data_IF_864588602793
#
_entry.id   IF_864588602793
#
_cell.length_a   1.000
_cell.length_b   1.000
_cell.length_c   1.000
_cell.angle_alpha   90.00
_cell.angle_beta   90.00
_cell.angle_gamma   90.00
#
_symmetry.space_group_name_H-M   'P 1'
#
loop_
_entity.id
_entity.type
_entity.pdbx_description
1 polymer ?
#
# COMPACT_ATOMS: atom_id res chain seq x y z
N UNK A 1 -7.62 -15.24 -2.59
CA UNK A 1 -8.75 -15.39 -2.71
C UNK A 1 -8.82 -13.47 -2.56
N UNK A 2 -9.99 -13.15 -3.12
CA UNK A 2 -10.30 -11.67 -3.19
C UNK A 2 -11.29 -11.16 -1.84
N UNK A 3 -10.92 -9.99 -0.87
CA UNK A 3 -11.82 -9.81 -0.52
C UNK A 3 -12.46 -8.27 -0.65
N UNK A 4 -13.91 -7.86 -0.39
CA UNK A 4 -14.54 -6.87 -0.55
C UNK A 4 -15.22 -6.62 -1.23
N UNK A 5 -15.85 -5.68 -2.08
CA UNK A 5 -17.10 -5.38 -2.95
C UNK A 5 -17.09 -6.29 -4.49
N UNK A 6 -17.39 -7.05 -4.71
CA UNK A 6 -17.43 -7.92 -6.13
C UNK A 6 -18.25 -7.80 -7.00
N UNK A 7 -19.56 -7.71 -6.14
CA UNK A 7 -21.15 -7.88 -6.60
C UNK A 7 -20.77 -6.64 -7.94
N UNK A 8 -21.08 -7.11 -9.43
CA UNK A 8 -21.42 -6.33 -10.61
C UNK A 8 -20.22 -6.11 -11.04
N UNK A 9 -19.19 -7.21 -10.58
CA UNK A 9 -17.85 -7.07 -11.68
C UNK A 9 -18.33 -7.67 -12.77
N UNK A 10 -17.67 -7.52 -14.04
CA UNK A 10 -18.21 -8.68 -15.32
C UNK A 10 -16.93 -9.75 -15.19
N UNK A 11 -17.49 -10.79 -15.30
CA UNK A 11 -16.83 -12.08 -15.79
C UNK A 11 -15.01 -12.05 -15.79
N UNK A 12 -14.63 -10.97 -16.94
CA UNK A 12 -13.70 -10.68 -17.40
C UNK A 12 -12.40 -9.94 -16.48
N UNK A 13 -13.15 -9.06 -15.85
CA UNK A 13 -12.88 -8.09 -14.27
C UNK A 13 -12.37 -8.65 -13.00
N UNK A 14 -13.40 -10.59 -13.26
CA UNK A 14 -13.18 -11.16 -11.95
C UNK A 14 -12.35 -12.08 -12.23
N UNK A 15 -12.09 -12.43 -13.36
CA UNK A 15 -10.97 -13.29 -13.95
C UNK A 15 -9.60 -13.40 -13.51
N UNK A 16 -9.20 -11.69 -13.52
CA UNK A 16 -8.36 -10.29 -13.97
C UNK A 16 -7.72 -10.68 -12.16
N UNK A 17 -8.74 -10.18 -11.53
CA UNK A 17 -8.36 -9.85 -10.18
C UNK A 17 -8.14 -11.23 -9.55
N UNK A 18 -8.78 -12.49 -9.56
CA UNK A 18 -7.95 -13.63 -9.78
C UNK A 18 -6.72 -14.24 -10.02
N UNK A 19 -6.10 -13.92 -11.07
CA UNK A 19 -5.11 -14.16 -11.51
C UNK A 19 -3.93 -12.81 -10.85
N UNK A 20 -3.95 -11.85 -10.40
CA UNK A 20 -3.17 -10.95 -9.70
C UNK A 20 -2.49 -12.04 -8.58
N UNK A 21 -2.83 -12.62 -7.65
CA UNK A 21 -1.80 -13.45 -6.77
C UNK A 21 -0.72 -14.11 -7.23
N UNK A 22 -1.12 -14.48 -8.53
CA UNK A 22 0.08 -15.59 -9.62
C UNK A 22 1.30 -14.26 -9.71
N UNK A 23 0.83 -12.85 -9.46
CA UNK A 23 2.32 -11.64 -10.15
C UNK A 23 2.77 -11.65 -8.92
N UNK A 24 3.67 -10.86 -9.16
CA UNK A 24 4.43 -10.70 -7.84
C UNK A 24 5.08 -9.07 -7.84
N UNK A 25 5.10 -8.40 -6.73
CA UNK A 25 6.09 -6.69 -6.98
C UNK A 25 7.36 -7.28 -6.68
N UNK A 26 8.35 -6.30 -7.53
CA UNK A 26 9.74 -6.63 -7.29
C UNK A 26 9.63 -5.92 -5.71
N UNK A 27 10.77 -6.89 -5.09
CA UNK A 27 10.45 -6.34 -3.66
C UNK A 27 11.25 -5.62 -3.29
N UNK A 28 12.57 -4.82 -3.84
CA UNK A 28 13.12 -3.73 -4.16
C UNK A 28 12.59 -2.57 -4.05
N UNK A 29 11.28 -2.53 -5.25
CA UNK A 29 10.59 -1.62 -5.35
C UNK A 29 9.19 -1.25 -4.58
N UNK A 30 8.61 -0.18 -4.11
CA UNK A 30 7.39 0.29 -3.24
C UNK A 30 6.19 -0.32 -4.20
N UNK A 31 6.16 -0.31 -5.15
CA UNK A 31 5.14 -0.56 -6.21
C UNK A 31 5.72 -1.13 -7.70
N UNK A 32 5.72 -1.80 -8.31
CA UNK A 32 6.24 -2.29 -9.51
C UNK A 32 5.74 -1.48 -10.70
N UNK A 33 6.33 -1.13 -11.59
CA UNK A 33 5.40 0.21 -12.66
C UNK A 33 4.40 -0.79 -13.58
N UNK A 34 4.69 -1.94 -14.34
CA UNK A 34 3.96 -2.80 -14.44
C UNK A 34 2.37 -3.62 -13.94
N UNK A 35 2.64 -3.75 -12.37
CA UNK A 35 1.87 -4.14 -11.24
C UNK A 35 0.69 -2.70 -11.31
N UNK A 36 1.38 -2.22 -11.15
CA UNK A 36 0.66 -0.36 -10.67
C UNK A 36 -0.34 -0.03 -11.66
N UNK A 37 0.47 0.24 -13.22
CA UNK A 37 -0.13 0.22 -14.22
C UNK A 37 -1.49 -0.93 -14.43
N UNK A 38 -1.19 -2.12 -14.23
CA UNK A 38 -2.30 -2.68 -14.10
C UNK A 38 -3.78 -2.66 -13.37
N UNK A 39 -3.38 -2.31 -12.06
CA UNK A 39 -4.03 -2.44 -11.16
C UNK A 39 -5.40 -0.84 -11.40
N UNK A 40 -4.50 0.07 -11.46
CA UNK A 40 -4.69 1.25 -12.27
C UNK A 40 -5.96 1.12 -13.35
N UNK A 41 -5.40 0.62 -14.33
CA UNK A 41 -6.70 0.05 -15.90
C UNK A 41 -7.94 -0.53 -14.73
N UNK A 42 -7.26 -1.41 -14.22
CA UNK A 42 -8.61 -2.30 -13.72
C UNK A 42 -9.34 -1.09 -12.66
N UNK A 43 -8.67 -0.66 -11.91
CA UNK A 43 -9.78 0.42 -10.99
C UNK A 43 -10.47 1.94 -12.35
N UNK A 44 -10.05 1.99 -12.89
CA UNK A 44 -10.70 2.83 -13.92
C UNK A 44 -11.87 2.05 -14.94
N UNK A 45 -11.45 1.00 -15.15
CA UNK A 45 -12.44 0.31 -15.79
C UNK A 45 -13.87 -0.47 -15.02
N UNK A 46 -13.53 -0.19 -13.66
CA UNK A 46 -14.32 -1.08 -12.86
C UNK A 46 -15.22 0.13 -12.15
N UNK A 47 -14.55 1.38 -11.93
CA UNK A 47 -14.75 2.79 -11.40
C UNK A 47 -14.61 2.31 -9.35
N UNK A 48 -13.95 1.28 -9.10
CA UNK A 48 -13.66 0.91 -7.84
C UNK A 48 -12.28 1.30 -7.62
N UNK A 49 -11.89 1.50 -6.30
CA UNK A 49 -10.46 0.74 -5.55
C UNK A 49 -9.73 -0.32 -5.55
N UNK A 50 -8.68 -0.73 -6.18
CA UNK A 50 -8.47 -2.05 -6.19
C UNK A 50 -7.12 -1.63 -5.56
N UNK A 51 -7.11 -3.09 -4.46
CA UNK A 51 -5.74 -3.05 -3.57
C UNK A 51 -5.13 -4.70 -3.80
N UNK A 52 -4.36 -4.94 -3.14
CA UNK A 52 -3.25 -5.50 -2.59
C UNK A 52 -2.49 -5.62 -1.62
N UNK A 53 -2.54 -6.36 -1.09
CA UNK A 53 -1.64 -6.44 0.37
C UNK A 53 -0.53 -7.79 -0.19
N UNK A 54 0.56 -6.62 -0.30
CA UNK A 54 2.32 -7.54 -0.67
C UNK A 54 3.07 -7.75 0.46
N UNK A 55 3.84 -8.49 0.39
CA UNK A 55 5.05 -9.03 1.53
C UNK A 55 6.16 -8.39 1.00
N UNK A 56 6.96 -8.39 2.00
CA UNK A 56 8.46 -8.05 1.63
C UNK A 56 9.31 -8.60 0.71
N UNK A 57 8.86 -10.13 0.05
CA UNK A 57 8.92 -11.25 -0.54
C UNK A 57 8.32 -10.86 -2.06
N UNK A 58 7.52 -9.30 -1.86
CA UNK A 58 6.91 -8.95 -3.11
C UNK A 58 5.78 -10.10 -3.52
N UNK A 59 5.15 -10.92 -2.60
CA UNK A 59 4.33 -11.79 -2.77
C UNK A 59 2.77 -11.42 -2.56
N UNK A 60 1.92 -11.32 -3.77
CA UNK A 60 0.23 -10.98 -3.42
C UNK A 60 -0.04 -11.67 -1.82
N UNK A 61 -0.41 -11.37 -1.25
CA UNK A 61 -1.21 -11.66 0.04
C UNK A 61 -2.88 -11.74 -0.07
N UNK A 62 -3.38 -10.80 -0.73
CA UNK A 62 -4.76 -10.85 -0.96
C UNK A 62 -4.89 -9.85 -1.42
N UNK A 63 -6.19 -10.01 -2.26
CA UNK A 63 -6.78 -8.90 -3.29
C UNK A 63 -7.85 -8.17 -2.80
N UNK A 64 -7.87 -7.08 -3.10
CA UNK A 64 -9.07 -6.32 -2.31
C UNK A 64 -9.25 -5.00 -3.40
N UNK A 65 -11.04 -5.58 -3.43
CA UNK A 65 -11.97 -4.74 -4.36
C UNK A 65 -12.68 -3.53 -3.28
N UNK A 66 -12.41 -2.12 -3.94
CA UNK A 66 -13.52 -1.46 -2.74
C UNK A 66 -14.51 -1.11 -3.37
N UNK A 67 -14.91 0.60 -3.37
CA UNK A 67 -16.12 1.08 -3.80
C UNK A 67 -15.13 2.33 -4.52
N UNK A 68 -15.63 2.93 -5.37
CA UNK A 68 -15.26 4.63 -5.83
C UNK A 68 -14.12 5.43 -4.50
N UNK A 69 -14.40 5.10 -3.16
CA UNK A 69 -13.73 6.05 -1.97
C UNK A 69 -13.72 5.00 -1.39
N UNK A 70 -13.27 4.30 -0.93
CA UNK A 70 -13.26 3.46 0.28
C UNK A 70 -12.65 1.98 -0.05
N UNK A 71 -11.73 1.58 0.33
CA UNK A 71 -10.85 -0.16 0.37
C UNK A 71 -10.88 -0.79 1.38
N UNK A 72 -12.09 -1.66 1.85
CA UNK A 72 -12.23 -2.37 2.80
C UNK A 72 -10.79 -3.34 2.96
N UNK A 73 -10.20 -3.16 4.30
CA UNK A 73 -9.23 -3.96 4.39
C UNK A 73 -10.45 -5.26 5.32
N UNK A 74 -9.85 -6.24 5.54
CA UNK A 74 -10.19 -7.22 6.78
C UNK A 74 -9.41 -7.26 8.37
N UNK A 75 -10.27 -7.53 9.08
CA UNK A 75 -9.85 -7.05 10.46
C UNK A 75 -8.28 -7.87 10.62
N UNK A 76 -7.46 -6.49 10.89
CA UNK A 76 -5.90 -6.61 11.45
C UNK A 76 -5.73 -7.92 11.75
N UNK A 77 -5.04 -9.41 11.74
CA UNK A 77 -4.94 -10.49 12.22
C UNK A 77 -3.04 -10.57 12.85
N UNK A 78 -2.74 -9.39 13.75
CA UNK A 78 -1.55 -8.84 13.86
C UNK A 78 -1.02 -10.05 15.61
N UNK A 79 -0.07 -10.44 15.52
CA UNK A 79 0.49 -11.85 16.31
C UNK A 79 0.28 -10.77 17.56
N UNK A 80 0.72 -11.55 18.76
CA UNK A 80 0.14 -10.55 20.12
C UNK A 80 2.78 -10.39 19.97
N UNK A 81 2.95 -9.41 20.75
CA UNK A 81 4.27 -8.63 20.91
C UNK A 81 4.52 -7.56 20.00
N UNK A 82 3.53 -7.26 19.12
CA UNK A 82 3.97 -5.88 18.33
C UNK A 82 5.15 -5.97 17.14
N UNK A 83 5.10 -7.07 16.37
CA UNK A 83 6.25 -7.26 15.42
C UNK A 83 5.39 -6.41 14.43
N UNK A 84 5.94 -6.16 13.30
CA UNK A 84 5.08 -5.35 11.88
C UNK A 84 5.31 -6.82 10.68
N UNK A 85 4.05 -7.01 10.18
CA UNK A 85 3.78 -7.84 9.81
C UNK A 85 4.60 -7.92 8.91
N UNK A 86 5.53 -6.56 8.07
CA UNK A 86 5.92 -6.98 6.97
C UNK A 86 5.02 -6.61 5.71
N UNK A 87 3.53 -6.06 5.48
CA UNK A 87 2.90 -6.15 4.49
C UNK A 87 3.11 -4.59 4.06
N UNK A 88 2.59 -4.55 2.80
CA UNK A 88 2.31 -3.25 2.27
C UNK A 88 1.20 -3.17 1.39
N UNK A 89 0.49 -1.76 1.67
CA UNK A 89 -1.06 -2.05 1.05
C UNK A 89 -0.82 -1.07 -0.09
N UNK A 90 -1.11 -1.77 -1.50
CA UNK A 90 -0.56 -1.11 -2.69
C UNK A 90 -2.12 -0.85 -3.39
N UNK A 91 -2.71 -0.06 -3.72
CA UNK A 91 -3.50 0.10 -4.56
C UNK A 91 -4.04 1.08 -5.49
N UNK A 92 -4.88 1.12 -6.43
CA UNK A 92 -5.49 2.01 -7.57
C UNK A 92 -6.50 2.84 -7.40
N UNK A 93 -6.63 4.41 -7.17
CA UNK A 93 -7.98 4.58 -7.04
C UNK A 93 -8.05 5.17 -8.88
N UNK A 94 -9.56 4.70 -9.17
CA UNK A 94 -10.33 5.08 -10.16
C UNK A 94 -10.00 6.42 -10.43
N UNK A 95 -10.43 7.36 -9.68
CA UNK A 95 -9.75 9.10 -10.17
C UNK A 95 -9.00 9.74 -9.23
N UNK A 96 -8.17 10.81 -9.46
CA UNK A 96 -7.45 11.16 -9.01
C UNK A 96 -7.96 12.02 -7.35
N UNK A 97 -7.69 11.37 -6.02
CA UNK A 97 -7.66 11.64 -5.27
C UNK A 97 -6.50 11.42 -4.09
N UNK A 98 -6.09 12.00 -2.71
CA UNK A 98 -5.13 12.19 -2.48
C UNK A 98 -5.26 11.01 -1.37
N UNK A 99 -4.22 10.42 -0.76
CA UNK A 99 -4.86 9.19 0.68
C UNK A 99 -5.43 9.73 1.40
N UNK A 100 -6.66 8.80 1.61
CA UNK A 100 -7.83 9.41 2.80
C UNK A 100 -7.05 9.26 4.45
N UNK A 101 -7.95 9.84 5.40
CA UNK A 101 -7.73 9.72 6.76
C UNK A 101 -7.90 7.75 6.95
N UNK A 102 -8.69 7.40 6.15
CA UNK A 102 -8.71 5.92 6.36
C UNK A 102 -7.86 4.82 6.09
N UNK A 103 -6.76 5.53 4.82
CA UNK A 103 -5.66 4.93 4.28
C UNK A 103 -4.67 4.82 5.41
N UNK A 104 -4.74 6.30 6.07
CA UNK A 104 -3.67 6.63 7.57
C UNK A 104 -3.93 5.39 8.26
N UNK A 105 -5.42 5.18 8.64
CA UNK A 105 -6.14 4.59 9.85
C UNK A 105 -5.40 2.83 9.55
N UNK A 106 -5.81 2.94 8.39
CA UNK A 106 -5.25 1.00 7.67
C UNK A 106 -3.97 0.77 7.83
N UNK A 107 -3.02 2.28 7.39
CA UNK A 107 -1.56 2.39 7.59
C UNK A 107 -0.92 2.04 9.46
N UNK A 108 -1.85 2.43 10.48
CA UNK A 108 -1.62 2.48 11.71
C UNK A 108 -2.49 0.87 12.61
N UNK A 109 -3.16 0.71 12.08
CA UNK A 109 -4.16 -0.43 12.40
C UNK A 109 -4.02 -1.83 11.86
N UNK A 110 -3.30 -1.76 10.88
CA UNK A 110 -2.67 -3.07 10.36
C UNK A 110 -0.98 -3.07 10.59
N UNK A 111 -0.25 -2.04 11.25
CA UNK A 111 1.03 -2.02 11.00
C UNK A 111 1.87 -2.28 10.13
N UNK A 112 1.30 -1.82 8.95
CA UNK A 112 1.80 -1.85 7.54
C UNK A 112 3.33 -1.32 7.30
N UNK A 113 4.17 -1.55 6.42
CA UNK A 113 5.12 -1.17 5.92
C UNK A 113 5.20 0.15 5.43
N UNK A 114 4.42 0.15 4.68
CA UNK A 114 3.59 1.86 3.40
C UNK A 114 2.08 1.32 3.51
N UNK A 115 1.57 2.30 2.96
CA UNK A 115 0.43 2.36 1.89
C UNK A 115 0.94 3.15 0.61
N UNK A 116 0.53 2.77 -0.48
CA UNK A 116 0.72 3.70 -2.07
C UNK A 116 -0.53 3.09 -2.71
N UNK A 117 -1.12 4.61 -3.13
CA UNK A 117 -1.71 4.48 -4.03
C UNK A 117 -1.50 5.10 -5.41
N UNK A 118 -1.85 4.73 -6.46
CA UNK A 118 -1.33 4.96 -8.24
C UNK A 118 -3.24 5.28 -8.64
N UNK A 119 -2.32 6.31 -9.61
CA UNK A 119 -3.33 6.66 -10.76
C UNK A 119 -2.94 6.81 -11.81
N UNK A 120 -3.85 7.14 -13.22
CA UNK A 120 -3.58 7.49 -14.43
C UNK A 120 -4.38 9.10 -14.25
N UNK A 121 -3.56 10.23 -14.37
CA UNK A 121 -4.69 11.95 -14.88
C UNK A 121 -5.47 11.50 -16.17
N UNK A 122 -4.91 10.88 -17.28
CA UNK A 122 -5.26 10.42 -18.57
C UNK A 122 -5.00 9.29 -19.22
N UNK A 123 -5.54 8.83 -20.03
CA UNK A 123 -5.10 7.29 -20.49
C UNK A 123 -3.45 7.27 -21.24
N UNK A 124 -2.83 8.20 -21.38
CA UNK A 124 -1.39 8.35 -21.92
C UNK A 124 -0.62 8.58 -21.12
N UNK A 125 -0.88 9.33 -19.82
CA UNK A 125 -0.50 9.98 -18.85
C UNK A 125 0.15 9.04 -18.00
N UNK A 126 1.45 9.39 -17.55
CA UNK A 126 2.38 8.29 -16.71
C UNK A 126 2.09 8.10 -15.46
N UNK A 127 1.95 6.74 -14.76
CA UNK A 127 1.47 6.52 -13.79
C UNK A 127 1.90 7.20 -12.67
N UNK A 128 1.06 8.41 -12.00
CA UNK A 128 1.42 8.63 -10.99
C UNK A 128 1.46 7.99 -9.13
N UNK A 129 2.21 8.27 -8.54
CA UNK A 129 2.29 7.28 -7.25
C UNK A 129 2.14 8.52 -6.19
N UNK A 130 1.59 8.66 -5.14
CA UNK A 130 1.73 8.77 -3.78
C UNK A 130 1.85 7.79 -2.70
N UNK A 131 2.38 7.81 -1.38
CA UNK A 131 2.73 7.06 -0.12
C UNK A 131 2.81 7.59 0.57
N UNK A 132 2.70 6.63 1.78
CA UNK A 132 2.59 7.07 3.21
C UNK A 132 3.60 5.79 3.79
N UNK A 133 3.64 6.35 4.98
CA UNK A 133 4.49 5.30 6.20
C UNK A 133 4.57 6.25 7.71
N UNK A 134 4.34 5.20 8.59
CA UNK A 134 4.73 5.87 9.73
C UNK A 134 6.41 6.70 9.93
N UNK A 135 6.22 7.66 10.93
CA UNK A 135 7.25 8.47 11.32
C UNK A 135 7.84 7.43 12.36
N UNK A 136 9.15 7.56 12.64
CA UNK A 136 10.20 6.75 13.56
C UNK A 136 9.69 7.47 15.25
N UNK A 137 9.38 8.49 15.11
CA UNK A 137 9.72 9.03 16.56
C UNK A 137 8.58 8.64 17.75
N UNK A 138 8.58 8.91 18.95
CA UNK A 138 8.23 8.37 20.20
C UNK A 138 6.68 8.07 19.87
N UNK A 139 5.40 8.96 19.18
CA UNK A 139 4.40 8.70 18.62
C UNK A 139 4.82 9.18 17.46
N UNK A 140 4.24 7.39 16.36
CA UNK A 140 4.16 7.71 14.90
C UNK A 140 2.82 7.67 14.60
N UNK A 141 3.68 8.91 13.52
CA UNK A 141 2.36 10.06 12.41
C UNK A 141 2.61 9.10 11.31
N UNK A 142 1.59 9.48 10.59
CA UNK A 142 1.80 9.41 8.88
C UNK A 142 2.66 10.34 8.57
N UNK A 143 3.87 10.20 7.33
CA UNK A 143 4.11 10.89 7.07
C UNK A 143 4.19 10.43 5.06
N UNK A 144 3.21 11.36 4.59
CA UNK A 144 2.98 11.51 3.66
C UNK A 144 3.49 11.92 2.11
N UNK A 145 3.95 11.29 1.08
CA UNK A 145 4.38 12.19 -0.29
C UNK A 145 3.46 12.35 -0.97
N UNK A 146 4.01 13.50 -1.43
CA UNK A 146 3.11 14.48 -2.98
C UNK A 146 3.10 13.12 -3.99
N UNK A 147 1.94 13.44 -4.85
CA UNK A 147 1.90 12.94 -6.10
C UNK A 147 2.91 13.12 -6.90
N UNK A 148 3.53 12.23 -7.34
CA UNK A 148 4.73 12.00 -8.47
C UNK A 148 4.59 10.99 -9.54
N UNK A 149 5.67 11.01 -10.88
CA UNK A 149 5.49 10.48 -11.20
C UNK A 149 6.46 8.52 -11.05
N UNK A 150 5.30 7.53 -11.44
CA UNK A 150 6.57 6.23 -10.45
C UNK A 150 7.63 5.81 -10.66
N UNK A 151 7.77 6.09 -12.32
CA UNK A 151 9.04 5.94 -13.13
C UNK A 151 10.26 6.99 -12.13
N UNK A 152 9.71 7.48 -11.59
CA UNK A 152 10.51 8.57 -11.18
C UNK A 152 10.56 8.70 -9.18
N UNK A 153 10.26 7.67 -8.93
CA UNK A 153 10.32 7.41 -8.03
C UNK A 153 11.75 6.30 -7.29
N UNK A 154 12.69 7.54 -6.95
CA UNK A 154 14.44 6.80 -6.71
C UNK A 154 13.87 6.19 -5.16
N UNK A 155 13.40 4.64 -5.05
CA UNK A 155 13.62 4.00 -3.82
C UNK A 155 13.58 2.54 -3.58
N UNK A 156 14.94 1.98 -3.20
CA UNK A 156 15.13 0.94 -2.20
C UNK A 156 14.25 0.53 -1.71
N UNK A 157 13.45 -0.16 -1.61
CA UNK A 157 12.44 -0.44 -0.68
C UNK A 157 13.00 -1.55 0.46
N UNK A 158 13.69 -2.12 -0.03
CA UNK A 158 14.28 -3.17 0.93
C UNK A 158 15.15 -3.37 1.54
N UNK A 159 16.08 -1.95 1.00
CA UNK A 159 17.10 -1.02 2.17
C UNK A 159 16.46 -0.22 3.00
N UNK A 160 15.47 0.54 2.65
CA UNK A 160 14.61 1.52 3.11
C UNK A 160 13.92 0.61 4.67
N UNK A 161 12.96 -0.58 4.65
CA UNK A 161 12.56 -0.55 5.09
C UNK A 161 13.51 -1.39 6.80
N UNK A 162 14.40 -1.94 6.10
CA UNK A 162 15.51 -2.45 6.65
C UNK A 162 16.05 -1.69 8.02
N UNK A 163 16.40 -0.70 7.23
CA UNK A 163 17.24 1.16 8.63
C UNK A 163 16.18 1.02 9.30
N UNK A 164 15.18 1.39 8.74
CA UNK A 164 13.66 1.14 10.12
C UNK A 164 13.54 0.43 11.37
N UNK A 165 13.80 -0.89 10.49
CA UNK A 165 13.71 -1.65 11.64
C UNK A 165 14.60 -1.40 12.77
N UNK A 166 16.02 -1.24 12.17
CA UNK A 166 17.12 -1.30 12.76
C UNK A 166 16.93 -0.20 13.72
N UNK A 167 16.19 1.01 12.96
CA UNK A 167 16.56 2.17 14.16
C UNK A 167 15.66 2.30 15.02
N UNK A 168 14.23 1.19 15.00
CA UNK A 168 12.89 1.15 15.48
C UNK A 168 13.80 0.19 17.06
N UNK A 169 14.69 -0.94 16.82
CA UNK A 169 14.84 -2.13 17.77
C UNK A 169 16.35 -1.13 18.60
N UNK A 170 16.86 -0.07 18.46
CA UNK A 170 17.72 0.42 19.25
C UNK A 170 16.78 0.72 20.31
N UNK A 171 17.17 0.84 22.02
CA UNK A 171 16.61 1.76 23.09
C UNK A 171 16.58 2.39 22.67
N UNK A 172 15.50 3.49 22.72
CA UNK A 172 15.55 5.08 22.99
C UNK A 172 15.57 4.98 24.25
N UNK A 173 17.21 5.76 24.74
CA UNK A 173 17.67 6.18 25.58
C UNK A 173 16.78 6.62 26.53
N UNK A 174 16.26 6.76 27.86
CA UNK A 174 15.67 6.83 29.00
C UNK A 174 16.47 8.23 28.64
N UNK A 175 15.59 9.61 28.72
CA UNK A 175 15.93 10.77 28.71
C UNK A 175 15.97 10.91 30.43
N UNK A 176 17.20 10.68 30.99
CA UNK A 176 17.14 11.18 32.30
C UNK A 176 16.72 12.55 32.39
N UNK A 177 15.69 12.75 33.09
CA UNK A 177 15.14 14.31 33.76
C UNK A 177 16.39 14.40 34.76
N UNK A 178 17.22 15.78 34.63
CA UNK A 178 17.97 15.73 35.50
C UNK A 178 17.51 17.49 35.67
N UNK A 179 16.71 17.89 37.08
CA UNK A 179 17.30 19.14 36.93
C UNK A 179 15.14 19.69 37.53
#
# INVERSE_FOLDING_TARGET
>A
MIFGHTSGLKPSQLHLLENLPRRRNPPDQLFGATLAALLVEIARETGREIGILVDRKGAIRQVIVGTSENLPLPTPDLPEGGLRPGLRLLHAHPTHRPLSPEDCTCLYSHRLDAVAACIRLHPEAPVQITWAFLSDEATPAPRIAPYGPLGRLELDFQAWITDREQTAVRPRGREVRHG
#
